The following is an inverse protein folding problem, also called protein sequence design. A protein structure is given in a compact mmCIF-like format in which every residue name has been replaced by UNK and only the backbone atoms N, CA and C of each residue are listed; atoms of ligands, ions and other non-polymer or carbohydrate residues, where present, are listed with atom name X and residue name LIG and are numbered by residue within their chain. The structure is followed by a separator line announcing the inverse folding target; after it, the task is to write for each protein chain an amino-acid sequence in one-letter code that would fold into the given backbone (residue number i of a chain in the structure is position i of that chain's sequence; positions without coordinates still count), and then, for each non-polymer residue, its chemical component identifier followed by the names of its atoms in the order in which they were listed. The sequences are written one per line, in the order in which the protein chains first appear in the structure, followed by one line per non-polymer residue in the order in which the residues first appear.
data_IF_418432531159
#
_entry.id   IF_418432531159
#
_cell.length_a   1.000
_cell.length_b   1.000
_cell.length_c   1.000
_cell.angle_alpha   90.00
_cell.angle_beta   90.00
_cell.angle_gamma   90.00
#
_symmetry.space_group_name_H-M   'P 1'
#
loop_
_entity.id
_entity.type
_entity.pdbx_description
1 polymer ?
#
# COMPACT_ATOMS: atom_id res chain seq x y z
N UNK A 1 9.60 12.80 -22.33
CA UNK A 1 9.77 12.54 -20.76
C UNK A 1 8.94 10.99 -20.18
N UNK A 2 9.20 10.50 -19.17
CA UNK A 2 8.72 9.58 -18.85
C UNK A 2 7.14 9.08 -18.34
N UNK A 3 6.91 10.50 -17.95
CA UNK A 3 5.23 10.40 -16.91
C UNK A 3 5.53 11.84 -17.11
N UNK A 4 3.65 12.34 -17.09
CA UNK A 4 4.03 13.97 -17.16
C UNK A 4 3.91 14.32 -15.60
N UNK A 5 4.76 15.13 -14.97
CA UNK A 5 4.51 15.87 -13.69
C UNK A 5 3.66 15.84 -12.98
N UNK A 6 2.33 16.43 -13.52
CA UNK A 6 0.93 16.90 -12.40
C UNK A 6 0.95 15.30 -12.16
N UNK A 7 1.24 14.04 -13.00
CA UNK A 7 0.48 12.86 -13.17
C UNK A 7 1.21 12.24 -12.20
N UNK A 8 2.27 12.26 -12.11
CA UNK A 8 3.63 11.49 -10.89
C UNK A 8 3.47 11.85 -9.68
N UNK A 9 3.33 13.42 -9.32
CA UNK A 9 3.46 14.13 -8.46
C UNK A 9 1.67 13.72 -7.66
N UNK A 10 0.69 13.38 -8.31
CA UNK A 10 -0.55 12.68 -7.93
C UNK A 10 -0.19 11.62 -7.40
N UNK A 11 0.57 10.67 -8.30
CA UNK A 11 0.72 9.07 -7.73
C UNK A 11 1.65 8.92 -7.09
N UNK A 12 2.56 9.93 -6.65
CA UNK A 12 3.61 9.96 -5.02
C UNK A 12 2.71 10.10 -4.25
N UNK A 13 1.75 11.21 -4.26
CA UNK A 13 0.75 11.50 -3.69
C UNK A 13 -0.12 10.31 -2.50
N UNK A 14 -0.45 9.41 -3.73
CA UNK A 14 -1.63 8.57 -3.81
C UNK A 14 -0.66 7.41 -3.05
N UNK A 15 0.61 7.06 -3.42
CA UNK A 15 1.84 6.38 -3.08
C UNK A 15 1.99 6.77 -1.14
N UNK A 16 2.16 7.74 -0.84
CA UNK A 16 2.63 8.12 0.55
C UNK A 16 1.29 7.86 1.44
N UNK A 17 -0.21 8.06 1.00
CA UNK A 17 -1.03 8.03 1.71
C UNK A 17 -1.44 6.75 2.00
N UNK A 18 -1.29 5.83 0.93
CA UNK A 18 -0.69 4.02 0.84
C UNK A 18 -0.21 3.67 1.83
N UNK A 19 0.65 3.87 1.91
CA UNK A 19 2.15 3.59 2.69
C UNK A 19 2.05 3.89 4.10
N UNK A 20 0.96 5.32 4.74
CA UNK A 20 0.75 5.61 5.74
C UNK A 20 -0.47 4.99 6.42
N UNK A 21 -1.40 4.04 5.76
CA UNK A 21 -2.94 3.80 6.03
C UNK A 21 -2.06 2.08 6.44
N UNK A 22 -2.58 2.24 7.48
CA UNK A 22 -1.79 0.63 8.15
C UNK A 22 -2.77 -0.49 7.87
N UNK A 23 -1.76 -1.23 7.06
CA UNK A 23 -2.11 -2.76 6.80
C UNK A 23 -1.47 -3.60 7.54
N UNK A 24 -1.94 -4.92 6.81
CA UNK A 24 -0.91 -5.92 6.33
C UNK A 24 0.49 -5.39 6.57
N UNK A 25 1.19 -4.83 5.73
CA UNK A 25 2.24 -4.73 5.77
C UNK A 25 2.88 -3.76 6.61
N UNK A 26 2.39 -2.83 6.75
CA UNK A 26 2.76 -1.97 8.60
C UNK A 26 2.84 -2.60 9.69
N UNK A 27 1.77 -3.60 9.78
CA UNK A 27 1.80 -4.52 10.67
C UNK A 27 2.99 -5.45 10.77
N UNK A 28 3.59 -6.03 10.29
CA UNK A 28 4.66 -6.98 9.87
C UNK A 28 5.52 -6.53 9.98
N UNK A 29 6.11 -5.47 9.55
CA UNK A 29 7.07 -4.80 9.64
C UNK A 29 7.21 -4.16 11.23
N UNK A 30 6.54 -3.46 11.70
CA UNK A 30 6.52 -2.97 13.12
C UNK A 30 6.74 -4.60 14.04
N UNK A 31 5.65 -5.36 13.95
CA UNK A 31 6.21 -7.08 14.07
C UNK A 31 7.72 -7.58 14.23
N UNK A 32 8.37 -7.03 13.01
CA UNK A 32 9.66 -7.77 12.74
C UNK A 32 10.34 -6.90 13.83
N UNK A 33 10.21 -5.46 13.59
CA UNK A 33 10.77 -4.09 14.37
C UNK A 33 11.21 -4.45 15.55
N UNK A 34 9.93 -4.95 16.05
CA UNK A 34 9.98 -5.20 18.04
C UNK A 34 10.92 -6.40 17.60
N UNK A 35 10.77 -7.60 16.93
CA UNK A 35 11.23 -8.89 17.47
C UNK A 35 12.92 -8.83 16.99
N UNK A 36 12.88 -8.23 16.12
CA UNK A 36 14.42 -8.77 15.63
C UNK A 36 15.44 -7.05 15.15
N UNK A 37 14.99 -6.26 15.68
CA UNK A 37 15.41 -4.71 15.34
C UNK A 37 15.21 -4.37 14.13
N UNK A 38 15.32 -3.14 13.55
CA UNK A 38 14.94 -2.19 12.19
C UNK A 38 15.89 -3.04 11.30
N UNK A 39 17.34 -3.06 11.63
CA UNK A 39 18.11 -3.31 10.42
C UNK A 39 18.00 -4.95 10.18
N UNK A 40 17.10 -5.84 10.78
CA UNK A 40 17.11 -7.10 10.14
C UNK A 40 15.57 -7.33 9.79
N UNK A 41 14.74 -6.16 10.43
CA UNK A 41 13.51 -5.82 9.68
C UNK A 41 13.74 -5.98 8.26
N UNK A 42 15.20 -5.43 7.65
CA UNK A 42 15.15 -4.57 6.23
C UNK A 42 15.13 -5.93 5.11
N UNK A 43 15.00 -7.10 5.77
CA UNK A 43 14.81 -8.55 4.96
C UNK A 43 13.34 -8.53 4.75
N UNK A 44 12.23 -8.82 5.59
CA UNK A 44 11.06 -8.52 5.47
C UNK A 44 10.48 -7.52 4.32
N UNK A 45 11.25 -6.18 4.61
CA UNK A 45 10.49 -5.10 3.80
C UNK A 45 11.20 -4.97 2.24
N UNK A 46 12.30 -6.00 2.30
CA UNK A 46 12.74 -6.36 0.92
C UNK A 46 11.70 -7.24 0.15
N UNK A 47 11.16 -8.19 0.75
CA UNK A 47 9.98 -9.10 0.32
C UNK A 47 8.62 -8.84 0.15
N UNK A 48 8.29 -7.63 1.17
CA UNK A 48 7.23 -6.75 1.00
C UNK A 48 7.09 -6.09 -0.01
N UNK A 49 8.53 -5.26 -0.91
CA UNK A 49 8.86 -4.69 -1.97
C UNK A 49 8.71 -5.96 -3.17
N UNK A 50 9.15 -7.39 -2.90
CA UNK A 50 9.02 -8.35 -4.41
C UNK A 50 7.43 -8.38 -4.78
N UNK A 51 6.80 -8.44 -3.17
CA UNK A 51 5.10 -8.58 -3.22
C UNK A 51 4.33 -7.15 -4.20
N UNK A 52 4.94 -5.78 -3.85
CA UNK A 52 3.98 -4.82 -4.66
C UNK A 52 4.51 -4.97 -5.94
N UNK A 53 5.77 -5.26 -6.56
CA UNK A 53 6.17 -5.40 -7.50
C UNK A 53 5.88 -6.20 -8.64
N UNK A 54 5.54 -7.56 -7.77
CA UNK A 54 4.30 -8.47 -8.39
C UNK A 54 3.34 -8.26 -8.60
N UNK A 55 2.55 -7.10 -7.90
CA UNK A 55 1.33 -6.81 -8.17
C UNK A 55 1.40 -5.84 -9.05
N UNK A 56 2.33 -4.86 -9.11
CA UNK A 56 1.88 -3.78 -10.29
C UNK A 56 2.50 -4.21 -11.67
N UNK A 57 2.83 -5.59 -11.61
CA UNK A 57 3.63 -6.02 -13.25
C UNK A 57 2.37 -6.56 -13.42
N UNK A 58 1.45 -7.00 -12.55
CA UNK A 58 0.43 -8.12 -13.15
C UNK A 58 -1.01 -7.03 -13.76
N UNK A 59 -0.99 -6.14 -12.29
CA UNK A 59 -1.82 -4.77 -12.67
C UNK A 59 -1.46 -4.06 -13.68
N UNK A 60 -0.54 -3.44 -14.07
CA UNK A 60 -0.16 -2.50 -15.04
C UNK A 60 0.29 -3.10 -16.06
N UNK A 61 0.66 -4.40 -16.44
CA UNK A 61 1.33 -4.90 -17.39
C UNK A 61 0.11 -5.79 -18.66
N UNK A 62 -0.78 -6.20 -17.61
CA UNK A 62 -1.92 -7.43 -17.82
C UNK A 62 -3.38 -6.61 -17.83
N UNK A 63 -3.24 -5.92 -16.58
CA UNK A 63 -5.15 -5.63 -16.73
C UNK A 63 -4.93 -4.13 -16.60
N UNK A 64 -3.78 -3.10 -16.34
CA UNK A 64 -3.95 -1.78 -16.99
C UNK A 64 -3.92 -1.50 -18.03
N UNK A 65 -3.33 -2.30 -19.50
CA UNK A 65 -3.61 -2.11 -20.43
C UNK A 65 -4.87 -2.50 -21.23
N UNK A 66 -5.47 -3.62 -20.63
CA UNK A 66 -6.93 -3.65 -21.11
C UNK A 66 -7.76 -2.58 -20.81
N UNK A 67 -7.76 -2.04 -19.51
CA UNK A 67 -9.05 -1.18 -19.09
C UNK A 67 -8.32 0.22 -19.96
N UNK A 68 -6.90 0.76 -19.96
CA UNK A 68 -6.95 1.96 -21.07
C UNK A 68 -7.28 1.46 -22.33
N UNK A 69 -7.78 0.62 -22.98
CA UNK A 69 -8.15 0.10 -24.03
C UNK A 69 -9.75 0.24 -24.08
N UNK A 70 -10.23 -0.34 -23.17
CA UNK A 70 -11.94 0.05 -22.89
C UNK A 70 -12.71 0.69 -21.78
N UNK A 71 -13.00 1.54 -21.92
CA UNK A 71 -14.03 3.18 -21.41
C UNK A 71 -15.03 2.33 -20.74
N UNK A 72 -15.58 1.18 -20.72
CA UNK A 72 -16.38 0.92 -20.09
C UNK A 72 -15.85 -0.10 -18.92
N UNK A 73 -14.59 -1.00 -19.50
CA UNK A 73 -13.84 -1.97 -18.52
C UNK A 73 -13.66 -0.77 -17.36
N UNK A 74 -12.51 0.37 -17.64
CA UNK A 74 -12.03 1.41 -16.70
C UNK A 74 -13.62 1.77 -16.05
N UNK A 75 -14.45 2.58 -16.37
CA UNK A 75 -15.22 2.91 -15.96
C UNK A 75 -15.80 1.98 -14.46
N UNK A 76 -16.11 0.70 -14.83
CA UNK A 76 -16.34 -0.36 -13.72
C UNK A 76 -15.56 -0.99 -12.81
N UNK A 77 -13.87 -0.59 -13.53
CA UNK A 77 -13.18 -0.86 -12.17
C UNK A 77 -12.46 0.14 -11.35
N UNK A 78 -13.24 1.41 -12.40
CA UNK A 78 -12.92 2.45 -10.79
C UNK A 78 -13.93 3.00 -9.84
N UNK A 79 -14.92 2.06 -10.32
CA UNK A 79 -16.34 1.94 -9.49
C UNK A 79 -16.27 1.17 -8.48
N UNK A 80 -16.09 -0.51 -8.70
CA UNK A 80 -15.76 -1.02 -8.21
C UNK A 80 -14.38 -0.51 -6.89
N UNK A 81 -13.29 -0.62 -7.72
CA UNK A 81 -12.16 0.15 -6.78
C UNK A 81 -12.52 1.05 -6.16
N UNK A 82 -13.05 2.10 -6.49
CA UNK A 82 -14.06 3.49 -5.39
C UNK A 82 -14.75 2.99 -4.01
N UNK A 83 -15.64 1.95 -4.32
CA UNK A 83 -17.08 1.61 -3.54
C UNK A 83 -15.78 0.45 -2.81
N UNK A 84 -15.15 0.04 -2.95
CA UNK A 84 -13.93 -1.40 -2.48
C UNK A 84 -13.21 -0.31 -1.27
N UNK A 85 -12.06 0.62 -1.46
CA UNK A 85 -11.70 1.14 -1.28
C UNK A 85 -12.41 1.93 0.54
N UNK A 86 -13.58 2.77 -0.40
CA UNK A 86 -14.49 3.13 0.96
C UNK A 86 -14.53 2.02 2.07
N UNK A 87 -15.28 0.59 1.42
CA UNK A 87 -15.44 -0.21 2.34
C UNK A 87 -14.21 -0.66 3.31
N UNK A 88 -13.19 -0.43 2.49
CA UNK A 88 -11.83 -0.65 3.89
C UNK A 88 -11.79 0.38 4.62
N UNK A 89 -11.98 1.39 4.16
CA UNK A 89 -11.98 2.82 5.07
C UNK A 89 -12.30 2.41 5.96
N UNK A 90 -14.00 2.21 5.95
CA UNK A 90 -15.32 2.18 6.82
C UNK A 90 -15.32 0.90 7.59
N UNK A 91 -14.59 -0.26 7.43
CA UNK A 91 -14.44 -1.71 7.95
C UNK A 91 -12.73 -1.22 9.29
N UNK A 92 -12.16 0.00 8.67
CA UNK A 92 -10.78 0.43 9.36
C UNK A 92 -11.28 1.14 10.55
N UNK A 93 -12.20 2.13 10.35
CA UNK A 93 -13.02 3.18 11.40
C UNK A 93 -13.70 2.09 11.93
N UNK A 94 -14.34 1.32 12.01
CA UNK A 94 -14.85 0.35 12.38
C UNK A 94 -14.10 -0.38 13.48
N UNK A 95 -13.09 -1.03 13.02
CA UNK A 95 -12.16 -1.73 13.75
C UNK A 95 -10.89 -1.20 14.63
N UNK A 96 -11.41 -0.18 14.68
CA UNK A 96 -10.69 0.63 15.55
C UNK A 96 -10.50 0.35 17.17
N UNK A 97 -11.15 -0.87 17.80
CA UNK A 97 -11.35 -1.19 18.91
C UNK A 97 -10.33 -2.15 19.06
N UNK A 98 -9.42 -3.01 18.02
CA UNK A 98 -8.75 -4.29 17.87
C UNK A 98 -7.31 -3.33 17.73
N UNK A 99 -6.55 -2.91 18.85
CA UNK A 99 -5.37 -2.36 19.56
C UNK A 99 -4.32 -3.78 18.95
N UNK A 100 -3.46 -3.69 18.12
CA UNK A 100 -2.50 -4.29 18.05
C UNK A 100 -1.91 -4.94 19.30
N UNK A 101 -1.72 -6.14 19.82
CA UNK A 101 -1.19 -6.88 20.76
C UNK A 101 0.17 -6.71 20.59
N UNK A 102 0.82 -5.65 21.35
CA UNK A 102 2.42 -6.16 21.08
C UNK A 102 2.63 -6.56 21.94
N UNK A 103 2.18 -7.24 22.54
CA UNK A 103 3.17 -7.88 24.06
C UNK A 103 3.14 -9.44 22.94
N UNK A 104 1.82 -9.73 22.35
CA UNK A 104 2.01 -11.00 21.72
C UNK A 104 2.98 -10.45 19.95
N UNK A 105 3.25 -9.65 19.44
CA UNK A 105 4.56 -9.22 18.63
C UNK A 105 6.03 -9.55 18.71
N UNK A 106 5.89 -8.83 20.45
CA UNK A 106 7.40 -9.31 20.73
C UNK A 106 7.61 -11.20 21.37
N UNK A 107 6.50 -11.93 21.36
CA UNK A 107 7.02 -13.54 21.48
C UNK A 107 7.01 -14.23 20.19
N UNK A 108 7.48 -13.18 19.10
CA UNK A 108 7.80 -14.55 17.94
C UNK A 108 9.19 -15.18 17.80
N UNK A 109 8.81 -16.60 17.42
CA UNK A 109 9.92 -17.06 17.37
C UNK A 109 11.05 -16.35 15.94
N UNK A 110 12.52 -16.61 16.57
CA UNK A 110 13.50 -15.67 15.13
C UNK A 110 13.42 -16.57 14.31
N UNK A 111 13.07 -15.83 13.05
CA UNK A 111 12.53 -16.80 11.53
C UNK A 111 13.95 -15.87 10.69
N UNK A 112 14.58 -17.25 10.19
CA UNK A 112 16.02 -17.01 9.16
C UNK A 112 15.45 -15.44 8.38
N UNK A 113 16.64 -14.94 7.55
CA UNK A 113 16.37 -13.50 6.83
C UNK A 113 15.51 -14.41 5.31
N UNK A 114 15.55 -15.73 4.74
CA UNK A 114 14.75 -16.25 3.90
C UNK A 114 13.11 -15.92 4.11
N UNK A 115 13.17 -16.93 5.44
CA UNK A 115 11.39 -16.66 5.73
C UNK A 115 11.37 -15.34 5.89
N UNK A 116 11.70 -14.22 6.40
CA UNK A 116 11.26 -12.72 6.61
C UNK A 116 10.95 -12.32 5.20
N UNK A 117 11.87 -12.58 4.04
CA UNK A 117 11.73 -12.45 3.00
C UNK A 117 10.35 -12.89 2.64
N UNK A 118 10.16 -14.09 2.42
CA UNK A 118 9.11 -14.66 2.38
C UNK A 118 7.76 -14.69 3.03
N UNK A 119 7.69 -14.01 3.97
CA UNK A 119 6.47 -13.61 5.04
C UNK A 119 6.06 -12.15 4.45
N UNK A 120 7.29 -11.27 4.14
CA UNK A 120 6.84 -9.70 3.48
C UNK A 120 6.26 -9.98 2.04
N UNK A 121 6.93 -10.60 1.40
CA UNK A 121 6.36 -10.95 -0.57
C UNK A 121 4.73 -11.76 0.00
N UNK A 122 5.02 -12.79 0.83
CA UNK A 122 3.38 -13.10 0.37
C UNK A 122 2.12 -12.44 1.02
N UNK A 123 2.76 -11.41 2.53
CA UNK A 123 1.64 -10.23 2.79
C UNK A 123 1.78 -9.38 1.66
N UNK A 124 2.63 -8.87 1.18
CA UNK A 124 1.91 -7.41 0.11
C UNK A 124 1.54 -8.28 -1.09
N UNK A 125 1.83 -9.87 -1.75
CA UNK A 125 0.94 -10.51 -2.65
C UNK A 125 -0.10 -10.51 -2.89
N UNK A 126 -0.98 -10.84 -1.41
CA UNK A 126 -1.72 -11.28 -0.92
C UNK A 126 -2.99 -10.28 -0.69
N UNK A 127 -2.37 -8.81 -0.26
CA UNK A 127 -2.83 -7.83 0.52
C UNK A 127 -4.04 -7.13 -0.47
N UNK A 128 -5.18 -7.33 0.05
CA UNK A 128 -6.59 -7.27 -0.85
C UNK A 128 -6.72 -5.54 -0.67
N UNK A 129 -5.93 -4.76 0.08
CA UNK A 129 -5.42 -3.29 -0.26
C UNK A 129 -5.03 -2.62 -1.49
N UNK A 130 -3.97 -3.58 -1.03
CA UNK A 130 -2.57 -3.50 -2.21
C UNK A 130 -3.12 -3.83 -3.62
N UNK A 131 -3.84 -4.56 -3.82
CA UNK A 131 -4.09 -5.45 -5.22
C UNK A 131 -5.35 -4.18 -5.50
N UNK A 132 -5.95 -4.02 -4.88
CA UNK A 132 -7.32 -3.24 -5.55
C UNK A 132 -6.31 -1.90 -5.80
N UNK A 133 -5.81 -1.43 -4.92
CA UNK A 133 -5.55 0.12 -5.64
C UNK A 133 -4.43 0.07 -6.99
N UNK A 134 -3.79 -1.33 -6.45
CA UNK A 134 -2.84 -1.48 -8.41
C UNK A 134 -4.14 -1.48 -9.35
N UNK A 135 -5.20 -2.34 -9.12
CA UNK A 135 -6.26 -2.23 -10.30
C UNK A 135 -6.92 -1.16 -10.85
N UNK A 136 -7.36 -0.73 -9.33
CA UNK A 136 -8.55 0.88 -9.79
C UNK A 136 -7.80 1.74 -9.86
N UNK A 137 -6.28 2.35 -9.36
CA UNK A 137 -6.18 3.80 -9.02
C UNK A 137 -4.51 3.47 -10.27
N UNK A 138 -3.52 2.57 -10.07
CA UNK A 138 -2.48 2.76 -11.06
C UNK A 138 -3.30 3.35 -12.79
N UNK A 139 -4.42 2.75 -13.13
CA UNK A 139 -4.57 2.79 -14.77
C UNK A 139 -5.02 4.24 -14.66
N UNK A 140 -5.35 4.35 -13.49
CA UNK A 140 -5.81 6.62 -13.61
C UNK A 140 -4.55 7.49 -14.07
N UNK A 141 -3.54 7.01 -13.68
CA UNK A 141 -2.11 7.58 -14.31
C UNK A 141 -1.29 7.32 -15.33
N UNK A 142 -1.85 6.48 -15.94
CA UNK A 142 -0.97 5.83 -17.22
C UNK A 142 -1.55 6.44 -18.45
N UNK A 143 -0.86 7.04 -19.62
CA UNK A 143 -0.90 8.02 -20.62
C UNK A 143 -0.79 6.95 -21.46
N UNK A 144 -1.60 7.21 -22.67
CA UNK A 144 -1.16 7.17 -24.34
C UNK A 144 -0.07 7.61 -25.07
N UNK A 145 0.49 8.59 -24.19
CA UNK A 145 1.14 9.65 -24.85
C UNK A 145 2.80 8.77 -24.90
N UNK A 146 3.05 8.02 -23.78
CA UNK A 146 4.18 7.24 -23.34
C UNK A 146 4.00 6.16 -23.14
N UNK A 147 5.54 5.43 -23.40
CA UNK A 147 5.53 3.77 -23.49
C UNK A 147 5.13 3.46 -21.76
N UNK A 148 4.95 2.39 -22.15
CA UNK A 148 4.12 1.99 -20.62
C UNK A 148 4.99 1.55 -20.07
N UNK A 149 5.93 0.89 -20.74
CA UNK A 149 6.91 0.25 -20.21
C UNK A 149 7.65 1.20 -18.61
N UNK A 150 8.11 2.15 -19.28
CA UNK A 150 8.66 3.08 -19.24
C UNK A 150 7.95 4.15 -17.56
N UNK A 151 6.76 4.10 -17.79
CA UNK A 151 5.80 4.52 -16.83
C UNK A 151 5.68 3.68 -15.76
N UNK A 152 5.86 2.09 -16.07
CA UNK A 152 5.24 1.48 -14.78
C UNK A 152 6.98 1.12 -14.36
N UNK A 153 8.05 1.42 -14.71
CA UNK A 153 9.07 1.72 -14.12
C UNK A 153 9.24 2.62 -12.88
N UNK A 154 8.49 4.32 -13.87
CA UNK A 154 8.77 4.95 -12.78
C UNK A 154 7.80 5.27 -11.68
N UNK A 155 6.94 4.09 -11.68
CA UNK A 155 5.81 4.30 -10.74
C UNK A 155 6.28 3.28 -9.96
N UNK A 156 6.75 2.16 -10.55
CA UNK A 156 7.65 1.15 -9.67
C UNK A 156 8.31 1.50 -8.52
N UNK A 157 9.61 2.41 -9.31
CA UNK A 157 10.37 3.23 -8.37
C UNK A 157 10.21 4.29 -7.16
N UNK A 158 8.76 4.98 -7.96
CA UNK A 158 8.20 5.98 -6.93
C UNK A 158 7.62 5.10 -5.59
N UNK A 159 7.10 4.06 -5.98
CA UNK A 159 6.09 3.07 -4.72
C UNK A 159 7.12 2.47 -4.23
N UNK A 160 7.90 2.03 -4.38
CA UNK A 160 9.24 0.90 -3.67
C UNK A 160 9.91 1.98 -3.07
N UNK A 161 10.57 3.15 -3.45
CA UNK A 161 11.28 4.67 -2.54
C UNK A 161 9.97 4.43 -1.27
N UNK A 162 9.08 5.46 -1.33
CA UNK A 162 7.64 5.72 -0.60
C UNK A 162 7.74 4.42 0.70
N UNK A 163 7.51 3.18 0.18
CA UNK A 163 7.26 2.52 1.20
C UNK A 163 7.88 1.49 1.80
N UNK A 164 9.76 1.32 1.37
CA UNK A 164 10.64 1.17 1.91
C UNK A 164 11.34 2.39 3.23
N UNK A 165 11.07 3.37 2.91
CA UNK A 165 10.89 4.38 4.13
C UNK A 165 9.99 4.42 5.05
N UNK A 166 8.83 4.11 4.37
CA UNK A 166 7.74 4.17 5.39
C UNK A 166 7.79 3.26 6.26
N UNK A 167 8.01 1.71 5.97
CA UNK A 167 8.08 0.47 6.32
C UNK A 167 9.42 0.77 7.19
N UNK A 168 10.65 0.85 7.08
CA UNK A 168 11.20 1.29 7.93
C UNK A 168 11.17 2.72 8.93
N UNK A 169 10.31 3.12 8.62
CA UNK A 169 9.75 4.42 9.59
C UNK A 169 8.89 3.36 10.42
N UNK A 170 7.93 2.27 9.96
CA UNK A 170 7.28 1.96 11.10
C UNK A 170 8.15 0.98 12.10
N UNK A 171 8.82 -0.08 11.60
CA UNK A 171 9.21 -0.55 11.97
C UNK A 171 10.09 0.01 13.00
N UNK A 172 10.51 1.67 12.94
CA UNK A 172 11.68 2.29 13.94
C UNK A 172 10.75 2.98 14.83
N UNK A 173 9.51 3.01 14.10
CA UNK A 173 8.96 3.58 15.52
C UNK A 173 7.95 2.90 16.37
N UNK A 174 8.04 1.40 15.93
CA UNK A 174 7.65 -0.07 17.02
C UNK A 174 8.60 0.41 18.74
N UNK A 175 9.31 0.09 18.07
CA UNK A 175 10.24 0.27 18.84
C UNK A 175 10.39 1.21 20.00
N UNK A 176 10.57 2.96 19.20
CA UNK A 176 10.29 4.10 20.19
C UNK A 176 9.31 4.49 20.52
N UNK A 177 7.99 3.83 19.80
CA UNK A 177 6.57 4.19 20.55
C UNK A 177 6.02 2.90 21.13
N UNK A 178 6.51 2.33 21.46
CA UNK A 178 6.28 0.76 22.41
C UNK A 178 5.27 1.38 23.43
N UNK A 179 5.43 2.65 24.06
CA UNK A 179 4.29 2.94 25.19
C UNK A 179 3.13 2.87 24.77
N UNK A 180 3.49 4.18 23.72
CA UNK A 180 2.27 4.59 22.86
C UNK A 180 1.07 4.11 22.07
N UNK A 181 2.05 2.81 21.56
CA UNK A 181 1.30 1.66 21.15
C UNK A 181 0.41 0.53 21.45
N UNK A 182 0.80 0.58 23.07
CA UNK A 182 0.19 -0.11 24.39
C UNK A 182 -1.18 0.72 24.35
N UNK A 183 -1.63 2.09 23.93
CA UNK A 183 -2.69 2.29 24.40
C UNK A 183 -3.87 2.31 23.60
N UNK A 184 -4.53 1.33 23.89
CA UNK A 184 -5.25 1.02 23.11
C UNK A 184 -6.42 2.45 22.30
N UNK A 185 -6.63 3.65 22.85
CA UNK A 185 -7.05 5.03 22.17
C UNK A 185 -6.22 5.25 21.40
N UNK A 186 -4.76 5.25 21.83
CA UNK A 186 -4.11 6.25 20.35
C UNK A 186 -4.21 5.62 19.34
N UNK A 187 -3.89 4.11 19.57
CA UNK A 187 -4.00 2.89 18.33
C UNK A 187 -5.63 2.94 16.90
N UNK A 188 -6.35 3.17 18.37
CA UNK A 188 -7.93 3.86 17.60
C UNK A 188 -8.11 4.81 17.12
N UNK A 189 -7.35 5.86 17.65
CA UNK A 189 -7.41 7.45 16.92
C UNK A 189 -6.46 7.35 15.10
N UNK A 190 -5.63 6.68 15.15
CA UNK A 190 -4.51 6.57 14.22
C UNK A 190 -5.18 5.28 13.02
N UNK A 191 -6.37 4.45 14.10
CA UNK A 191 -6.60 3.59 12.67
C UNK A 191 -8.02 4.36 12.04
N UNK A 192 -8.63 5.46 12.87
CA UNK A 192 -9.75 5.68 12.30
C UNK A 192 -8.93 6.79 11.24
N UNK A 193 -8.27 7.66 11.54
CA UNK A 193 -7.51 8.66 10.54
C UNK A 193 -7.43 7.97 9.31
N UNK A 194 -6.49 6.86 9.07
CA UNK A 194 -5.90 6.00 8.32
C UNK A 194 -7.50 5.62 7.19
N UNK A 195 -8.27 5.29 8.23
CA UNK A 195 -9.29 4.29 7.44
C UNK A 195 -10.52 5.35 6.67
N UNK A 196 -10.19 6.71 7.69
CA UNK A 196 -10.92 8.13 6.95
C UNK A 196 -10.24 8.48 5.76
N UNK A 197 -8.71 8.20 6.01
CA UNK A 197 -7.92 9.03 4.58
C UNK A 197 -8.59 8.40 3.31
N UNK A 198 -8.24 6.33 3.65
CA UNK A 198 -8.80 5.36 2.86
C UNK A 198 -10.19 5.79 2.08
N UNK A 199 -11.21 5.80 2.64
CA UNK A 199 -12.65 6.48 2.50
C UNK A 199 -12.32 7.62 1.53
N UNK A 200 -11.76 8.61 1.76
CA UNK A 200 -11.92 9.72 1.01
C UNK A 200 -11.16 9.39 -0.10
N UNK A 201 -9.57 9.07 -0.61
CA UNK A 201 -9.22 7.99 -1.38
C UNK A 201 -10.00 7.46 -2.72
N UNK A 202 -10.69 6.75 -2.04
CA UNK A 202 -11.62 5.75 -2.68
C UNK A 202 -12.99 6.93 -3.18
N UNK A 203 -13.37 7.50 -2.32
CA UNK A 203 -14.36 8.55 -3.00
C UNK A 203 -14.03 9.88 -3.94
N UNK A 204 -12.60 9.79 -3.89
CA UNK A 204 -11.64 10.75 -5.22
C UNK A 204 -12.03 10.32 -6.89
N UNK A 205 -11.82 8.40 -6.37
CA UNK A 205 -11.96 7.93 -7.62
C UNK A 205 -13.05 8.50 -8.60
N UNK A 206 -14.25 8.42 -7.97
CA UNK A 206 -15.43 9.02 -8.50
C UNK A 206 -15.34 10.20 -9.66
N UNK A 207 -14.08 10.74 -9.11
CA UNK A 207 -14.16 12.36 -10.11
C UNK A 207 -12.62 12.24 -10.90
N UNK A 208 -12.54 10.75 -11.01
CA UNK A 208 -11.35 10.97 -12.45
C UNK A 208 -12.09 10.24 -13.38
N UNK A 209 -11.34 10.96 -14.34
CA UNK A 209 -11.86 10.64 -15.86
C UNK A 209 -10.71 10.11 -16.77
N UNK A 210 -11.42 9.33 -17.40
CA UNK A 210 -10.15 8.47 -18.85
C UNK A 210 -9.07 9.61 -19.84
N UNK A 211 -8.37 9.33 -19.33
CA UNK A 211 -7.11 10.53 -20.19
C UNK A 211 -7.71 10.28 -22.02
N UNK A 212 -8.06 11.47 -22.63
CA UNK A 212 -8.23 11.28 -24.30
C UNK A 212 -7.04 9.99 -24.05
N UNK A 213 -7.34 8.93 -25.60
CA UNK A 213 -5.90 8.84 -26.37
C UNK A 213 -5.37 9.49 -27.74
#
# INVERSE_FOLDING_TARGET
GAMEFHAWVAFLMASIFLTLSPGSGAVLAMSHGLAYGVRQTTATIFGLQLGLILILLIAGGGVGAVLIASELAFTVVKVLGACYLIYLGWCQWRSAGNALDVAHLQGQAHLPWQRRVLMGFLTNATNPKGIIFMVAVLPQFISHSHPLWVQLVVMAATMIGVDVVGMHGYALGASALRRWMRSASAQRGQTRVFGGLLMLIGAGLFFVRRQPA
#
